data_IF_938319811177
#
_entry.id   IF_938319811177
#
_cell.length_a   1.000
_cell.length_b   1.000
_cell.length_c   1.000
_cell.angle_alpha   90.00
_cell.angle_beta   90.00
_cell.angle_gamma   90.00
#
_symmetry.space_group_name_H-M   'P 1'
#
loop_
_entity.id
_entity.type
_entity.pdbx_description
1 polymer ?
#
# COMPACT_ATOMS: atom_id res chain seq x y z
N UNK A 1 -3.34 21.76 -4.59
CA UNK A 1 -3.60 20.23 -4.45
C UNK A 1 -2.93 20.27 -3.17
N UNK A 2 -3.95 19.61 -1.90
CA UNK A 2 -3.04 18.59 -1.14
C UNK A 2 -1.96 17.79 -1.27
N UNK A 3 -0.85 17.40 -0.82
CA UNK A 3 0.32 16.19 -1.29
C UNK A 3 -1.04 15.26 -0.57
N UNK A 4 -1.30 14.41 -1.38
CA UNK A 4 -2.16 13.11 -1.55
C UNK A 4 -0.97 12.40 -0.42
N UNK A 5 -1.29 11.80 0.73
CA UNK A 5 -0.54 11.34 1.98
C UNK A 5 -1.36 9.85 1.24
N UNK A 6 -0.35 9.74 0.41
CA UNK A 6 -0.96 7.54 -0.51
C UNK A 6 0.01 7.30 -0.68
N UNK A 7 0.86 6.25 -0.88
CA UNK A 7 1.52 5.34 -0.88
C UNK A 7 0.78 4.14 -2.20
N UNK A 8 2.29 3.94 -2.80
CA UNK A 8 1.16 2.60 -4.30
C UNK A 8 2.57 1.81 -4.04
N UNK A 9 2.34 0.55 -4.12
CA UNK A 9 2.78 -0.54 -4.30
C UNK A 9 2.78 -1.40 -5.79
N UNK A 10 3.74 -2.18 -6.44
CA UNK A 10 3.48 -2.48 -7.04
C UNK A 10 4.62 -4.30 -7.04
N UNK A 11 3.38 -5.36 -7.47
CA UNK A 11 3.87 -6.05 -7.81
C UNK A 11 4.97 -6.71 -8.96
N UNK A 12 5.72 -6.95 -9.29
CA UNK A 12 6.70 -7.82 -10.09
C UNK A 12 6.33 -8.86 -11.06
N UNK A 13 5.83 -9.63 -9.79
CA UNK A 13 5.20 -10.74 -10.70
C UNK A 13 3.92 -11.12 -11.15
N UNK A 14 2.87 -10.67 -10.44
CA UNK A 14 1.41 -10.41 -10.88
C UNK A 14 1.13 -8.98 -11.71
N UNK A 15 1.97 -8.16 -11.30
CA UNK A 15 1.58 -7.15 -11.70
C UNK A 15 0.44 -6.38 -11.17
N UNK A 16 0.27 -6.02 -10.15
CA UNK A 16 -0.81 -6.15 -9.50
C UNK A 16 -0.56 -4.87 -8.63
N UNK A 17 -1.66 -3.99 -8.81
CA UNK A 17 -1.03 -2.32 -8.07
C UNK A 17 -2.07 -1.83 -6.59
N UNK A 18 -1.21 -1.83 -5.65
CA UNK A 18 -2.07 -1.53 -4.34
C UNK A 18 -1.79 -0.18 -3.98
N UNK A 19 -3.12 0.86 -3.75
CA UNK A 19 -2.39 1.83 -2.75
C UNK A 19 -3.26 2.29 -1.68
N UNK A 20 -2.09 2.97 -0.63
CA UNK A 20 -3.10 3.09 0.61
C UNK A 20 -2.43 4.68 1.28
N UNK A 21 -3.70 4.84 2.27
CA UNK A 21 -3.28 6.19 2.86
C UNK A 21 -2.00 6.24 4.00
N UNK A 22 -0.63 6.57 3.57
CA UNK A 22 0.16 6.36 4.39
C UNK A 22 0.14 7.88 5.46
N UNK A 23 1.01 8.12 6.40
CA UNK A 23 0.97 9.57 7.18
C UNK A 23 2.69 9.70 7.34
N UNK A 24 2.86 10.97 8.31
CA UNK A 24 3.64 10.86 7.98
C UNK A 24 5.38 10.08 8.99
N UNK A 25 4.27 9.69 10.05
CA UNK A 25 4.93 8.39 10.72
C UNK A 25 5.04 6.81 9.94
N UNK A 26 4.57 6.96 8.56
CA UNK A 26 4.17 5.65 7.90
C UNK A 26 5.82 5.14 7.24
N UNK A 27 6.52 4.15 7.58
CA UNK A 27 7.55 3.46 6.76
C UNK A 27 6.61 2.65 5.72
N UNK A 28 7.44 1.87 4.62
CA UNK A 28 7.63 1.45 3.45
C UNK A 28 7.33 0.09 3.81
N UNK A 29 7.21 -0.48 5.57
CA UNK A 29 6.87 -1.78 5.89
C UNK A 29 5.65 -1.70 6.00
N UNK A 30 5.29 -0.42 6.38
CA UNK A 30 3.51 -0.37 7.34
C UNK A 30 3.05 -0.77 5.83
N UNK A 31 2.89 0.12 4.74
CA UNK A 31 2.53 -0.36 3.55
C UNK A 31 2.34 -1.66 2.85
N UNK A 32 3.72 -2.32 2.88
CA UNK A 32 3.48 -3.76 2.69
C UNK A 32 2.25 -4.52 3.45
N UNK A 33 3.16 -4.56 4.67
CA UNK A 33 1.55 -5.13 5.58
C UNK A 33 0.29 -4.50 5.48
N UNK A 34 0.08 -4.12 5.18
CA UNK A 34 -1.39 -3.15 4.50
C UNK A 34 -2.03 -3.21 3.34
N UNK A 35 -0.72 -4.11 2.43
CA UNK A 35 -0.96 -4.63 1.20
C UNK A 35 -1.68 -6.20 1.70
N UNK A 36 -0.55 -6.90 2.55
CA UNK A 36 -0.90 -8.38 3.13
C UNK A 36 -2.35 -8.55 3.41
N UNK A 37 -2.25 -7.49 4.62
CA UNK A 37 -3.86 -7.52 5.15
C UNK A 37 -4.96 -7.15 4.18
N UNK A 38 -5.04 -6.44 3.08
CA UNK A 38 -5.65 -6.19 1.70
C UNK A 38 -6.03 -7.49 1.43
N UNK A 39 -4.61 -8.26 0.74
CA UNK A 39 -4.86 -9.70 -0.22
C UNK A 39 -5.67 -10.63 0.97
N UNK A 40 -5.64 -10.59 1.78
CA UNK A 40 -6.18 -11.62 3.22
C UNK A 40 -7.41 -11.18 3.14
N UNK A 41 -8.24 -10.29 3.11
CA UNK A 41 -9.39 -10.19 3.50
C UNK A 41 -10.51 -9.72 2.03
N UNK A 42 -9.76 -10.25 1.18
CA UNK A 42 -10.40 -10.35 -0.23
C UNK A 42 -10.53 -11.61 -0.65
N UNK A 43 -10.11 -12.34 0.38
CA UNK A 43 -10.30 -14.53 -0.05
C UNK A 43 -11.70 -14.55 0.71
#
# INVERSE_FOLDING_TARGET
DKPRKTARISCRVCLEDYQTSVNMLSDPLDVYNDWIDACDAAN
#
